data_IF_823137412064
#
_entry.id   IF_823137412064
#
_cell.length_a   1.000
_cell.length_b   1.000
_cell.length_c   1.000
_cell.angle_alpha   90.00
_cell.angle_beta   90.00
_cell.angle_gamma   90.00
#
_symmetry.space_group_name_H-M   'P 1'
#
loop_
_entity.id
_entity.type
_entity.pdbx_description
1 polymer ?
#
# COMPACT_ATOMS: atom_id res chain seq x y z
N UNK A 1 -8.79 9.09 -5.11
CA UNK A 1 -8.89 8.50 -6.78
C UNK A 1 -8.31 6.90 -6.58
N UNK A 2 -8.00 6.23 -6.14
CA UNK A 2 -8.23 4.93 -5.42
C UNK A 2 -9.54 4.39 -5.76
N UNK A 3 -10.44 4.89 -5.22
CA UNK A 3 -12.38 4.50 -5.39
C UNK A 3 -12.15 4.77 -6.77
N UNK A 4 -11.84 6.01 -7.52
CA UNK A 4 -12.11 5.82 -8.74
C UNK A 4 -11.85 4.95 -9.68
N UNK A 5 -10.75 4.80 -9.60
CA UNK A 5 -10.40 3.52 -10.38
C UNK A 5 -10.76 2.33 -10.23
N UNK A 6 -11.21 1.82 -9.07
CA UNK A 6 -12.19 0.68 -8.93
C UNK A 6 -13.42 0.76 -8.93
N UNK A 7 -14.39 1.98 -9.37
CA UNK A 7 -15.41 2.72 -9.62
C UNK A 7 -15.36 1.91 -11.27
N UNK A 8 -14.73 2.58 -12.01
CA UNK A 8 -13.78 2.61 -12.80
C UNK A 8 -14.23 1.48 -13.64
N UNK A 9 -13.72 0.54 -13.01
CA UNK A 9 -13.57 -1.50 -12.73
C UNK A 9 -14.61 -1.89 -13.03
N UNK A 10 -15.34 -1.65 -12.26
CA UNK A 10 -16.88 -2.28 -11.56
C UNK A 10 -18.11 -1.50 -12.21
N UNK A 11 -17.32 -0.63 -13.29
CA UNK A 11 -18.24 0.05 -14.47
C UNK A 11 -19.58 0.66 -13.59
N UNK A 12 -19.54 1.28 -12.35
CA UNK A 12 -20.06 1.97 -11.72
C UNK A 12 -20.15 3.74 -12.47
N UNK A 13 -21.19 4.58 -12.13
CA UNK A 13 -21.43 6.03 -12.14
C UNK A 13 -20.94 6.60 -11.46
N UNK A 14 -21.43 8.25 -10.75
CA UNK A 14 -20.88 8.67 -10.09
C UNK A 14 -21.80 8.99 -8.74
N UNK A 15 -22.79 8.30 -9.12
CA UNK A 15 -24.12 7.87 -7.82
C UNK A 15 -23.64 6.91 -7.24
N UNK A 16 -23.36 5.90 -8.06
CA UNK A 16 -22.64 4.47 -7.09
C UNK A 16 -23.72 3.62 -8.20
N UNK A 17 -24.48 3.92 -9.22
CA UNK A 17 -25.21 2.70 -10.01
C UNK A 17 -24.48 1.70 -11.25
N UNK A 18 -24.52 0.76 -11.47
CA UNK A 18 -24.44 0.15 -12.57
C UNK A 18 -24.72 0.05 -13.58
N UNK A 19 -23.42 0.12 -14.78
CA UNK A 19 -23.91 0.62 -16.00
C UNK A 19 -23.02 0.06 -16.98
N UNK A 20 -22.31 -1.49 -16.65
CA UNK A 20 -21.84 -2.24 -17.37
C UNK A 20 -22.59 -3.29 -17.98
N UNK A 21 -22.01 -3.91 -19.27
CA UNK A 21 -22.71 -5.07 -20.21
C UNK A 21 -22.79 -5.78 -19.54
N UNK A 22 -21.67 -6.31 -18.96
CA UNK A 22 -21.25 -7.72 -18.26
C UNK A 22 -21.64 -8.25 -16.56
N UNK A 23 -22.72 -7.76 -15.92
CA UNK A 23 -22.79 -8.36 -14.55
C UNK A 23 -22.04 -8.94 -13.74
N UNK A 24 -21.95 -10.34 -14.55
CA UNK A 24 -21.61 -11.69 -13.84
C UNK A 24 -19.97 -11.34 -14.04
N UNK A 25 -19.22 -10.13 -14.27
CA UNK A 25 -17.84 -9.87 -14.00
C UNK A 25 -17.43 -8.69 -13.70
N UNK A 26 -17.98 -8.00 -13.10
CA UNK A 26 -18.26 -6.14 -13.12
C UNK A 26 -18.76 -6.45 -11.53
N UNK A 27 -19.89 -7.23 -11.22
CA UNK A 27 -20.35 -7.44 -9.97
C UNK A 27 -19.46 -7.97 -9.06
N UNK A 28 -19.51 -9.03 -9.81
CA UNK A 28 -18.94 -10.36 -8.78
C UNK A 28 -17.77 -9.75 -7.69
N UNK A 29 -17.75 -9.94 -6.50
CA UNK A 29 -16.84 -9.47 -5.05
C UNK A 29 -16.92 -8.42 -5.34
N UNK A 30 -17.97 -7.09 -5.92
CA UNK A 30 -18.02 -5.88 -5.69
C UNK A 30 -18.43 -5.60 -4.04
N UNK A 31 -18.57 -6.77 -3.59
CA UNK A 31 -18.83 -6.70 -1.74
C UNK A 31 -17.56 -6.14 -0.77
N UNK A 32 -16.47 -6.38 -1.56
CA UNK A 32 -15.30 -6.65 -0.70
C UNK A 32 -14.94 -5.08 -0.83
N UNK A 33 -15.10 -4.05 -1.57
CA UNK A 33 -15.16 -2.59 -1.24
C UNK A 33 -16.11 -1.33 -1.41
N UNK A 34 -17.23 -2.16 -1.67
CA UNK A 34 -18.46 -1.84 -1.48
C UNK A 34 -19.60 -2.04 -0.31
N UNK A 35 -20.50 -1.65 -0.21
CA UNK A 35 -22.15 -1.82 0.53
C UNK A 35 -22.85 -1.60 -0.56
N UNK A 36 -24.14 -2.70 -0.63
CA UNK A 36 -25.22 -2.55 -1.63
C UNK A 36 -25.93 -1.86 -0.54
N UNK A 37 -26.66 -0.49 -1.25
CA UNK A 37 -28.09 -0.27 -0.25
C UNK A 37 -29.00 -0.07 -1.45
N UNK A 38 -30.49 -0.51 -1.15
CA UNK A 38 -31.38 -0.68 -1.76
C UNK A 38 -31.95 1.12 -1.91
N UNK A 39 -32.15 1.43 -2.82
CA UNK A 39 -32.63 2.91 -2.76
C UNK A 39 -34.03 2.50 -2.87
N UNK A 40 -34.42 2.10 -4.54
CA UNK A 40 -35.39 1.94 -4.97
C UNK A 40 -35.77 0.77 -5.61
N UNK A 41 -37.38 0.03 -5.58
CA UNK A 41 -37.84 -1.52 -5.97
C UNK A 41 -36.83 -1.58 -7.18
N UNK A 42 -36.02 -2.48 -7.27
CA UNK A 42 -35.02 -3.07 -8.68
C UNK A 42 -33.77 -1.66 -8.48
N UNK A 43 -33.61 -0.68 -8.29
CA UNK A 43 -32.30 -0.27 -8.17
C UNK A 43 -31.02 -0.31 -6.74
N UNK A 44 -30.14 -0.86 -7.30
CA UNK A 44 -28.95 -0.87 -5.72
C UNK A 44 -27.85 0.37 -6.36
N UNK A 45 -27.74 0.79 -4.72
CA UNK A 45 -26.89 1.77 -5.39
C UNK A 45 -25.73 1.25 -4.43
N UNK A 46 -24.04 1.33 -4.89
CA UNK A 46 -22.56 0.76 -4.50
C UNK A 46 -22.23 2.42 -3.78
N UNK A 47 -22.17 2.17 -2.56
CA UNK A 47 -21.27 3.17 -1.54
C UNK A 47 -20.06 2.25 -1.52
N UNK A 48 -18.86 3.12 -1.47
CA UNK A 48 -17.27 2.47 -0.89
C UNK A 48 -17.70 2.41 0.36
N UNK A 49 -16.66 1.28 0.49
CA UNK A 49 -16.28 1.22 2.48
C UNK A 49 -15.08 1.86 2.89
N UNK A 50 -15.59 3.04 2.69
CA UNK A 50 -14.21 3.83 3.07
C UNK A 50 -14.17 5.40 4.14
N UNK A 51 -13.22 5.46 4.51
CA UNK A 51 -13.91 6.84 5.95
C UNK A 51 -12.65 7.37 5.36
N UNK A 52 -13.04 8.88 5.57
CA UNK A 52 -12.20 9.46 5.27
C UNK A 52 -12.18 10.60 6.45
N UNK A 53 -10.62 10.98 6.82
CA UNK A 53 -10.70 11.43 7.99
C UNK A 53 -9.13 12.93 8.01
N UNK A 54 -10.00 14.01 7.57
CA UNK A 54 -8.52 14.87 7.99
C UNK A 54 -8.76 16.11 9.07
N UNK A 55 -7.73 16.93 9.88
CA UNK A 55 -8.36 17.80 10.50
C UNK A 55 -8.34 19.42 9.98
N UNK A 56 -7.76 19.06 8.32
CA UNK A 56 -7.55 20.14 7.54
C UNK A 56 -9.27 20.11 6.77
N UNK A 57 -10.23 20.92 7.19
CA UNK A 57 -11.58 21.16 6.50
C UNK A 57 -11.17 21.54 4.95
N UNK A 58 -10.23 22.69 4.54
CA UNK A 58 -10.05 22.73 3.46
C UNK A 58 -9.48 21.46 2.20
N UNK A 59 -8.73 20.95 2.80
CA UNK A 59 -8.10 20.01 2.16
C UNK A 59 -9.39 18.52 2.04
N UNK A 60 -10.02 18.09 2.95
CA UNK A 60 -11.25 17.85 2.96
C UNK A 60 -12.21 18.06 2.23
N UNK A 61 -12.70 19.44 2.02
CA UNK A 61 -13.68 19.59 0.94
C UNK A 61 -12.99 19.88 -0.50
N UNK A 62 -11.71 20.09 -0.96
CA UNK A 62 -11.43 19.93 -2.42
C UNK A 62 -11.51 18.46 -2.44
N UNK A 63 -11.01 17.77 -1.74
CA UNK A 63 -10.74 16.12 -1.44
C UNK A 63 -12.71 15.51 -1.99
N UNK A 64 -13.69 16.00 -1.52
CA UNK A 64 -14.55 15.63 -1.38
C UNK A 64 -15.33 16.26 -2.75
N UNK A 65 -15.39 17.99 -3.48
CA UNK A 65 -15.97 18.12 -4.11
C UNK A 65 -15.18 17.84 -5.67
N UNK A 66 -13.93 17.40 -5.48
CA UNK A 66 -13.73 17.07 -7.29
C UNK A 66 -14.02 15.15 -7.59
N UNK A 67 -13.88 14.42 -6.46
CA UNK A 67 -14.55 13.49 -6.85
C UNK A 67 -15.48 12.23 -5.86
N UNK A 68 -15.79 13.07 -4.46
CA UNK A 68 -17.10 11.86 -4.13
C UNK A 68 -18.05 12.46 -3.83
N UNK A 69 -18.75 13.74 -4.28
CA UNK A 69 -19.75 14.53 -3.23
C UNK A 69 -20.83 14.10 -3.21
N UNK A 70 -21.36 12.96 -4.11
CA UNK A 70 -22.61 12.05 -3.86
C UNK A 70 -22.23 10.19 -3.94
N UNK A 71 -20.96 9.72 -3.94
CA UNK A 71 -20.33 8.58 -4.17
C UNK A 71 -20.15 8.06 -2.56
N UNK A 72 -19.55 8.97 -1.72
CA UNK A 72 -18.91 8.77 -0.31
C UNK A 72 -19.76 9.33 0.36
N UNK A 73 -20.66 8.69 2.19
CA UNK A 73 -21.75 8.86 2.83
C UNK A 73 -21.06 9.83 3.67
N UNK A 74 -21.60 10.64 3.81
CA UNK A 74 -20.93 11.93 4.56
C UNK A 74 -21.15 11.29 5.99
N UNK A 75 -21.43 10.17 6.62
CA UNK A 75 -21.30 9.72 8.09
C UNK A 75 -19.83 9.07 8.52
N UNK A 76 -19.40 8.94 6.61
CA UNK A 76 -18.22 8.40 6.71
C UNK A 76 -17.07 9.42 6.80
N UNK A 77 -17.09 10.24 6.54
CA UNK A 77 -16.22 11.51 6.68
C UNK A 77 -15.85 12.48 7.88
N UNK A 78 -14.77 12.45 8.65
CA UNK A 78 -14.57 12.84 10.26
C UNK A 78 -14.15 14.13 9.48
N UNK A 79 -14.17 15.67 10.08
CA UNK A 79 -13.00 16.66 10.00
C UNK A 79 -13.38 17.05 11.17
N UNK A 80 -11.89 17.94 11.86
CA UNK A 80 -12.17 18.26 12.76
C UNK A 80 -12.05 19.72 12.50
N UNK A 81 -11.76 20.74 13.28
CA UNK A 81 -12.04 22.33 13.10
C UNK A 81 -10.05 22.90 12.93
N UNK A 82 -9.45 22.26 13.39
CA UNK A 82 -8.18 23.06 13.67
C UNK A 82 -7.22 21.85 12.87
N UNK A 83 -6.20 22.25 11.95
CA UNK A 83 -5.42 21.16 11.08
C UNK A 83 -3.97 20.91 12.31
N UNK A 84 -3.34 19.68 11.82
CA UNK A 84 -2.31 19.28 12.86
C UNK A 84 -1.20 20.06 12.36
N UNK A 85 -1.47 21.22 11.52
CA UNK A 85 0.18 21.81 11.39
C UNK A 85 1.19 21.04 10.84
N UNK A 86 1.32 20.12 10.08
CA UNK A 86 2.40 19.07 9.77
C UNK A 86 3.27 18.64 11.21
N UNK A 87 2.57 18.81 12.39
CA UNK A 87 2.89 18.35 13.41
C UNK A 87 2.68 16.80 13.95
N UNK A 88 3.26 15.89 14.30
CA UNK A 88 3.07 14.17 14.44
C UNK A 88 2.34 14.23 15.93
N UNK A 89 3.30 15.17 16.56
CA UNK A 89 2.07 15.22 18.06
C UNK A 89 0.51 15.63 18.67
N UNK A 90 1.17 16.51 17.75
CA UNK A 90 -0.52 17.28 17.72
C UNK A 90 -1.03 16.51 16.93
N UNK A 91 -1.05 15.73 15.79
CA UNK A 91 -2.17 14.81 15.11
C UNK A 91 -2.33 13.70 16.40
N UNK A 92 -1.52 13.22 16.90
CA UNK A 92 -1.67 11.76 18.37
C UNK A 92 -2.08 12.51 19.13
N UNK A 93 -1.40 13.41 19.66
CA UNK A 93 -2.09 13.51 20.99
C UNK A 93 -3.29 14.21 21.43
N UNK A 94 -3.49 14.97 20.25
CA UNK A 94 -4.98 15.75 20.18
C UNK A 94 -6.06 14.77 19.85
N UNK A 95 -6.06 13.68 18.58
CA UNK A 95 -6.58 12.98 18.71
C UNK A 95 -7.32 12.35 19.84
N UNK A 96 -6.15 11.87 20.43
CA UNK A 96 -7.00 11.22 21.64
C UNK A 96 -7.04 12.28 22.68
N UNK A 97 -6.75 13.67 22.84
CA UNK A 97 -7.69 14.41 23.62
C UNK A 97 -8.82 14.61 23.70
N UNK A 98 -9.07 15.15 22.44
CA UNK A 98 -10.16 15.53 21.77
C UNK A 98 -11.05 14.66 21.47
N UNK A 99 -11.01 12.80 21.66
CA UNK A 99 -11.76 11.80 21.43
C UNK A 99 -12.07 11.57 20.19
N UNK A 100 -11.21 11.82 19.31
CA UNK A 100 -11.29 11.58 17.57
C UNK A 100 -11.18 10.28 17.36
N UNK A 101 -10.39 9.94 17.57
CA UNK A 101 -10.41 8.32 17.79
C UNK A 101 -11.18 7.95 17.67
N UNK A 102 -12.01 8.24 18.79
CA UNK A 102 -13.55 7.06 19.31
C UNK A 102 -14.57 7.68 18.59
N UNK A 103 -14.26 8.62 17.54
CA UNK A 103 -15.81 9.07 16.62
C UNK A 103 -15.03 7.76 15.39
N UNK A 104 -14.04 7.93 15.34
CA UNK A 104 -13.69 6.95 14.25
C UNK A 104 -13.55 5.32 14.05
N UNK A 105 -13.01 5.24 15.45
CA UNK A 105 -13.60 3.87 15.77
C UNK A 105 -15.03 3.18 15.72
N UNK A 106 -15.85 3.66 16.22
CA UNK A 106 -16.97 3.78 16.20
C UNK A 106 -17.88 3.68 14.91
N UNK A 107 -16.96 4.83 13.88
CA UNK A 107 -17.46 4.18 12.21
C UNK A 107 -16.81 3.25 11.59
N UNK A 108 -15.94 2.87 12.12
CA UNK A 108 -15.44 1.75 11.15
C UNK A 108 -15.88 0.49 12.31
N UNK A 109 -16.30 0.12 13.61
CA UNK A 109 -17.10 -0.83 14.53
C UNK A 109 -18.49 -0.64 13.34
N UNK A 110 -19.13 -0.04 13.25
CA UNK A 110 -20.12 0.29 12.37
C UNK A 110 -20.30 -0.56 11.12
N UNK A 111 -19.11 -0.12 10.55
CA UNK A 111 -18.71 -0.70 8.75
C UNK A 111 -18.34 -2.34 9.26
N UNK A 112 -17.66 -2.22 10.01
CA UNK A 112 -17.15 -3.91 10.18
C UNK A 112 -18.38 -5.13 10.52
N UNK A 113 -19.17 -4.20 11.50
CA UNK A 113 -21.06 -5.23 11.50
C UNK A 113 -21.24 -5.18 9.96
N UNK A 114 -21.44 -4.62 9.11
CA UNK A 114 -22.39 -4.55 8.40
C UNK A 114 -21.53 -5.24 7.07
N UNK A 115 -20.35 -6.01 7.72
CA UNK A 115 -19.42 -6.85 6.76
C UNK A 115 -20.04 -8.40 7.31
N UNK A 116 -20.19 -9.70 5.95
CA UNK A 116 -20.19 -10.67 6.90
C UNK A 116 -19.15 -11.10 7.33
N UNK A 117 -17.94 -11.27 6.65
CA UNK A 117 -16.90 -11.05 7.22
C UNK A 117 -15.39 -10.36 6.56
N UNK A 118 -15.17 -9.32 7.69
CA UNK A 118 -14.10 -8.43 7.37
C UNK A 118 -12.60 -9.47 7.16
N UNK A 119 -12.12 -9.17 5.79
CA UNK A 119 -10.45 -9.76 5.57
C UNK A 119 -9.27 -8.60 6.33
N UNK A 120 -9.91 -7.37 6.49
CA UNK A 120 -8.42 -6.59 6.88
C UNK A 120 -8.91 -4.85 6.32
N UNK A 121 -8.07 -4.19 6.89
CA UNK A 121 -8.21 -2.68 7.03
C UNK A 121 -7.28 -2.24 6.19
N UNK A 122 -7.46 -1.32 5.26
CA UNK A 122 -6.67 -0.81 4.61
C UNK A 122 -5.91 0.48 5.03
N UNK A 123 -4.88 1.11 5.53
CA UNK A 123 -4.93 2.46 5.64
C UNK A 123 -3.55 3.49 4.44
N UNK A 124 -4.59 4.23 3.77
CA UNK A 124 -3.59 5.27 3.04
C UNK A 124 -3.55 6.63 3.69
N UNK A 125 -1.77 6.91 3.99
CA UNK A 125 -1.71 8.21 4.41
C UNK A 125 -0.54 8.31 3.93
N UNK A 126 0.07 9.75 4.57
CA UNK A 126 1.55 10.17 4.13
C UNK A 126 2.32 9.92 5.88
N UNK A 127 3.63 9.93 5.89
CA UNK A 127 4.14 9.70 6.61
C UNK A 127 4.89 11.11 7.12
N UNK A 128 4.96 12.03 6.33
CA UNK A 128 5.68 13.50 6.60
C UNK A 128 4.61 14.13 7.13
N UNK A 129 2.93 13.63 7.08
CA UNK A 129 1.95 14.42 7.59
C UNK A 129 2.02 14.70 9.20
N UNK A 130 1.28 15.59 9.60
CA UNK A 130 0.95 15.63 11.06
C UNK A 130 -0.28 14.75 11.31
N UNK A 131 -0.94 15.12 10.55
CA UNK A 131 -2.81 14.25 10.93
C UNK A 131 -2.56 12.61 10.41
N UNK A 132 -1.88 13.10 8.82
CA UNK A 132 -1.81 11.50 8.34
C UNK A 132 -0.18 10.61 8.63
N UNK A 133 0.38 11.35 9.80
CA UNK A 133 1.42 10.68 10.39
C UNK A 133 0.91 10.02 12.08
N UNK A 134 0.70 11.46 12.33
CA UNK A 134 0.14 10.84 13.82
C UNK A 134 -1.23 10.13 14.26
N UNK A 135 -1.81 10.66 13.85
CA UNK A 135 -3.53 10.27 13.85
C UNK A 135 -3.48 8.57 13.62
N UNK A 136 -2.71 8.43 12.35
CA UNK A 136 -2.85 6.79 12.04
C UNK A 136 -1.62 6.10 12.80
N UNK A 137 -0.86 6.64 13.41
CA UNK A 137 -0.13 5.83 14.11
C UNK A 137 -0.98 5.21 15.52
N UNK A 138 -1.55 6.39 15.90
CA UNK A 138 -3.02 6.02 17.48
C UNK A 138 -3.43 4.54 16.74
N UNK A 139 -4.22 5.24 15.33
CA UNK A 139 -5.49 4.53 14.82
C UNK A 139 -4.42 3.02 14.39
N UNK A 140 -3.26 2.61 14.51
CA UNK A 140 -2.71 1.45 13.74
C UNK A 140 -3.18 0.75 15.18
N UNK A 141 -2.43 1.12 16.72
CA UNK A 141 -2.51 0.98 17.75
C UNK A 141 -3.97 0.20 18.14
N UNK A 142 -4.54 1.48 18.09
CA UNK A 142 -6.39 0.65 18.47
C UNK A 142 -6.57 -0.45 17.78
N UNK A 143 -6.61 -0.52 16.16
CA UNK A 143 -6.86 -1.08 15.25
C UNK A 143 -6.26 -3.01 15.65
N UNK A 144 -4.71 -2.89 15.50
CA UNK A 144 -4.10 -3.88 16.23
C UNK A 144 -4.38 -4.56 17.31
N UNK A 145 -4.95 -3.74 18.69
CA UNK A 145 -5.59 -4.23 19.56
C UNK A 145 -6.80 -5.05 19.12
N UNK A 146 -7.81 -4.14 18.72
CA UNK A 146 -8.98 -4.76 18.53
C UNK A 146 -9.76 -6.03 17.51
N UNK A 147 -8.76 -5.55 16.75
CA UNK A 147 -8.84 -6.70 15.44
C UNK A 147 -8.04 -7.33 15.06
N UNK A 148 -7.22 -7.75 15.90
CA UNK A 148 -5.90 -8.95 16.04
C UNK A 148 -6.16 -9.89 15.09
N UNK A 149 -6.75 -10.07 15.00
CA UNK A 149 -7.25 -11.33 14.14
C UNK A 149 -7.33 -10.99 12.42
N UNK A 150 -7.12 -9.81 12.07
CA UNK A 150 -7.61 -9.06 10.70
C UNK A 150 -6.26 -8.37 10.70
N UNK A 151 -5.71 -8.35 9.00
CA UNK A 151 -4.92 -8.04 8.40
C UNK A 151 -4.57 -6.76 8.48
N UNK A 152 -4.03 -5.45 8.81
CA UNK A 152 -3.76 -4.38 8.53
C UNK A 152 -2.71 -3.99 7.65
N UNK A 153 -3.41 -3.58 6.74
CA UNK A 153 -2.06 -3.35 5.48
C UNK A 153 -2.08 -1.19 5.19
N UNK A 154 -0.73 -0.85 5.10
CA UNK A 154 -0.24 -0.39 5.19
C UNK A 154 0.11 0.84 3.81
N UNK A 155 -0.54 2.03 2.92
CA UNK A 155 -0.02 2.44 1.68
C UNK A 155 0.73 3.48 2.43
N UNK A 156 2.36 3.94 2.75
CA UNK A 156 2.46 4.56 3.41
C UNK A 156 3.50 5.63 2.22
N UNK A 157 3.06 6.46 2.13
CA UNK A 157 3.80 7.89 1.46
C UNK A 157 4.91 8.32 2.05
N UNK A 158 6.25 7.93 1.44
CA UNK A 158 7.59 8.84 2.19
C UNK A 158 7.56 10.58 1.51
N UNK A 159 8.31 11.14 2.55
CA UNK A 159 8.83 12.74 2.15
C UNK A 159 9.55 12.47 0.93
N UNK A 160 9.46 13.50 0.08
CA UNK A 160 10.72 13.56 -0.79
C UNK A 160 12.08 13.34 -0.27
N UNK A 161 12.97 12.17 -0.70
CA UNK A 161 14.72 12.27 -0.04
C UNK A 161 15.20 13.04 0.11
N UNK A 162 15.35 13.74 -1.22
CA UNK A 162 16.26 14.63 -1.63
C UNK A 162 16.13 16.21 -0.94
N UNK A 163 14.71 16.42 -0.20
CA UNK A 163 14.24 17.44 0.73
C UNK A 163 13.69 17.75 1.32
N UNK A 164 14.01 16.84 2.04
CA UNK A 164 13.34 16.70 3.51
C UNK A 164 13.52 18.06 4.25
N UNK A 165 11.97 18.21 4.68
CA UNK A 165 11.67 19.88 5.47
C UNK A 165 11.65 18.76 7.03
N UNK A 166 12.21 19.66 7.65
CA UNK A 166 12.96 19.41 8.77
C UNK A 166 11.33 18.43 9.92
N UNK A 167 10.43 19.36 9.48
CA UNK A 167 9.44 18.27 10.63
C UNK A 167 9.03 17.25 9.65
N UNK A 168 8.77 17.23 8.38
CA UNK A 168 8.55 15.46 7.89
C UNK A 168 9.37 14.24 8.06
N UNK A 169 10.98 15.21 8.34
CA UNK A 169 11.97 13.74 8.91
C UNK A 169 11.54 13.42 10.89
N UNK A 170 11.21 13.94 11.14
CA UNK A 170 10.65 13.92 12.66
C UNK A 170 9.31 12.92 12.60
N UNK A 171 8.00 12.89 11.57
CA UNK A 171 6.74 12.79 11.48
C UNK A 171 6.84 11.15 11.12
N UNK A 172 7.90 10.92 9.87
CA UNK A 172 7.79 9.70 8.95
C UNK A 172 8.68 9.08 9.93
N UNK A 173 9.95 9.67 10.95
CA UNK A 173 10.57 8.48 12.07
C UNK A 173 9.70 7.56 12.90
N UNK A 174 8.67 9.17 13.36
CA UNK A 174 8.45 8.60 14.89
C UNK A 174 6.65 7.73 13.84
N UNK A 175 5.97 8.19 12.59
CA UNK A 175 5.08 7.06 12.20
C UNK A 175 5.55 5.90 11.80
N UNK A 176 6.68 5.68 10.76
CA UNK A 176 7.53 4.83 10.64
C UNK A 176 7.63 3.48 11.69
N UNK A 177 7.91 4.01 13.23
CA UNK A 177 8.20 2.93 14.73
C UNK A 177 7.11 2.27 14.96
N UNK A 178 5.91 3.41 14.58
CA UNK A 178 4.52 3.02 15.03
C UNK A 178 4.19 1.85 13.98
N UNK A 179 4.07 2.35 12.77
CA UNK A 179 3.76 1.10 11.73
C UNK A 179 4.72 -0.25 11.67
N UNK A 180 6.01 -0.03 12.33
CA UNK A 180 6.93 -1.81 12.60
C UNK A 180 5.92 -2.13 13.68
N UNK A 181 5.61 -1.71 14.60
CA UNK A 181 5.27 -2.53 15.93
C UNK A 181 3.78 -2.86 15.84
N UNK A 182 2.80 -2.17 14.49
CA UNK A 182 1.37 -2.79 14.83
C UNK A 182 0.51 -2.87 13.28
N UNK A 183 1.07 -2.73 12.11
CA UNK A 183 0.91 -2.75 10.69
C UNK A 183 1.50 -4.15 10.63
N UNK A 184 0.77 -5.05 9.79
CA UNK A 184 1.47 -6.37 8.97
C UNK A 184 1.89 -6.27 7.90
N UNK A 185 1.10 -5.18 6.83
CA UNK A 185 1.96 -4.65 5.43
C UNK A 185 2.14 -3.71 5.48
N UNK A 186 3.47 -2.90 4.96
CA UNK A 186 3.41 -1.87 4.81
C UNK A 186 4.12 -1.38 3.32
N UNK A 187 3.48 -1.02 2.51
CA UNK A 187 4.03 -0.39 1.15
C UNK A 187 4.69 0.79 0.93
N UNK A 188 5.65 1.13 1.11
CA UNK A 188 6.78 2.04 1.11
C UNK A 188 6.73 2.77 -0.09
N UNK A 189 6.15 4.13 -0.36
CA UNK A 189 5.96 4.71 -1.59
C UNK A 189 6.95 6.32 -1.48
N UNK A 190 7.63 6.60 -2.20
CA UNK A 190 8.29 8.00 -2.55
C UNK A 190 7.93 8.79 -3.39
N UNK A 191 7.50 9.91 -2.75
CA UNK A 191 6.64 10.86 -3.69
C UNK A 191 7.72 11.30 -4.78
N UNK A 192 8.80 11.64 -4.37
CA UNK A 192 9.35 12.12 -5.73
C UNK A 192 9.97 10.93 -6.67
N UNK A 193 10.28 9.96 -6.39
CA UNK A 193 10.01 8.78 -7.69
C UNK A 193 9.33 8.40 -8.45
N UNK A 194 7.69 8.53 -7.51
CA UNK A 194 6.42 8.56 -8.16
C UNK A 194 6.33 9.89 -8.94
N UNK A 195 6.31 10.66 -8.68
CA UNK A 195 6.75 12.04 -9.97
C UNK A 195 8.08 11.97 -10.49
N UNK A 196 8.87 11.19 -10.71
CA UNK A 196 9.55 11.16 -11.86
C UNK A 196 9.04 9.79 -12.98
N UNK A 197 8.47 9.00 -12.48
CA UNK A 197 7.82 7.91 -13.39
C UNK A 197 6.61 8.78 -13.62
N UNK A 198 5.87 9.76 -13.54
CA UNK A 198 5.14 10.13 -14.31
C UNK A 198 5.53 11.69 -14.87
N UNK A 199 6.33 12.24 -14.82
CA UNK A 199 7.61 12.48 -15.61
C UNK A 199 7.74 11.88 -16.95
N UNK A 200 8.26 10.74 -16.52
CA UNK A 200 9.05 9.89 -17.71
C UNK A 200 7.91 9.08 -18.54
N UNK A 201 7.05 8.72 -18.41
CA UNK A 201 5.36 8.40 -19.13
C UNK A 201 4.96 9.46 -19.63
N UNK A 202 5.10 10.65 -19.39
CA UNK A 202 4.36 11.83 -20.59
C UNK A 202 2.62 11.52 -19.65
N UNK A 203 2.43 12.34 -18.99
CA UNK A 203 1.62 13.62 -19.59
C UNK A 203 -0.22 13.76 -19.18
N UNK A 204 -1.11 12.71 -19.37
CA UNK A 204 -2.21 12.09 -19.44
C UNK A 204 -3.30 11.99 -17.82
N UNK A 205 -2.42 11.45 -16.84
CA UNK A 205 -3.23 10.88 -15.93
C UNK A 205 -1.96 11.96 -14.66
N UNK A 206 -2.53 12.01 -13.77
CA UNK A 206 -2.57 12.89 -12.22
C UNK A 206 -1.28 11.33 -11.45
N UNK A 207 -0.74 12.71 -11.28
CA UNK A 207 0.60 11.83 -10.54
C UNK A 207 0.56 10.71 -9.78
N UNK A 208 -0.57 10.50 -8.64
CA UNK A 208 -1.26 9.96 -7.92
C UNK A 208 -2.58 8.92 -8.41
N UNK A 209 -2.55 8.98 -9.58
CA UNK A 209 -3.04 7.44 -10.56
C UNK A 209 -2.33 6.47 -10.82
N UNK A 210 -0.72 6.72 -11.08
CA UNK A 210 0.09 5.24 -10.44
C UNK A 210 -0.06 5.12 -9.11
N UNK A 211 0.06 5.21 -7.96
CA UNK A 211 -0.99 4.56 -6.74
C UNK A 211 -1.45 4.10 -6.60
N UNK A 212 -2.69 4.74 -7.61
CA UNK A 212 -4.47 4.19 -7.49
C UNK A 212 -4.19 2.47 -8.23
N UNK A 213 -3.28 2.94 -9.33
CA UNK A 213 -3.46 1.98 -10.33
C UNK A 213 -2.36 0.88 -9.73
N UNK A 214 -1.82 0.64 -8.88
CA UNK A 214 -0.79 0.00 -7.85
C UNK A 214 -1.56 -0.71 -7.19
N UNK A 215 -2.52 0.31 -6.67
CA UNK A 215 -3.33 -0.47 -5.35
C UNK A 215 -4.34 -1.20 -6.19
N UNK A 216 -4.79 -0.57 -7.26
CA UNK A 216 -5.94 -1.83 -7.89
C UNK A 216 -5.02 -3.19 -8.22
N UNK A 217 -3.70 -3.08 -8.53
CA UNK A 217 -3.37 -4.07 -8.71
C UNK A 217 -3.35 -5.48 -7.95
N UNK A 218 -2.26 -4.78 -6.72
CA UNK A 218 -2.64 -6.01 -5.67
C UNK A 218 -3.87 -6.39 -5.08
N UNK A 219 -4.48 -5.16 -5.37
CA UNK A 219 -6.10 -5.77 -4.63
C UNK A 219 -6.98 -6.33 -6.01
N UNK A 220 -6.71 -6.69 -7.15
CA UNK A 220 -7.27 -7.09 -8.17
C UNK A 220 -7.33 -8.99 -8.01
N UNK A 221 -6.40 -9.45 -7.50
CA UNK A 221 -6.18 -10.72 -6.80
C UNK A 221 -7.04 -11.07 -5.63
N UNK A 222 -8.08 -10.35 -5.17
CA UNK A 222 -8.89 -10.31 -3.99
C UNK A 222 -10.27 -10.39 -4.75
N UNK A 223 -10.09 -9.71 -6.03
CA UNK A 223 -11.44 -9.27 -6.71
C UNK A 223 -12.22 -9.72 -7.64
N UNK A 224 -11.11 -10.44 -8.16
CA UNK A 224 -11.24 -11.45 -9.60
C UNK A 224 -11.29 -12.75 -9.45
N UNK A 225 -12.24 -13.55 -9.78
CA UNK A 225 -12.50 -15.11 -9.98
C UNK A 225 -11.80 -15.82 -10.98
N UNK A 226 -11.54 -14.73 -11.84
CA UNK A 226 -11.11 -15.55 -12.91
C UNK A 226 -9.73 -15.63 -12.93
N UNK A 227 -8.90 -15.14 -11.77
CA UNK A 227 -7.58 -15.86 -11.48
C UNK A 227 -7.99 -17.31 -11.57
N UNK A 228 -7.37 -17.41 -12.93
CA UNK A 228 -6.92 -19.37 -13.14
C UNK A 228 -5.77 -19.22 -12.69
N UNK A 229 -5.68 -20.04 -11.89
CA UNK A 229 -4.62 -20.92 -11.27
C UNK A 229 -3.74 -21.01 -11.39
N UNK A 230 -2.51 -20.56 -10.49
CA UNK A 230 -1.27 -21.29 -10.36
C UNK A 230 -0.51 -20.86 -9.07
N UNK A 231 -0.69 -20.62 -7.68
CA UNK A 231 0.44 -20.94 -7.04
C UNK A 231 0.93 -22.86 -7.24
N UNK A 232 1.99 -22.95 -7.82
CA UNK A 232 2.29 -24.39 -7.85
C UNK A 232 3.18 -24.22 -6.49
N UNK A 233 2.58 -24.90 -5.02
CA UNK A 233 3.54 -25.29 -4.28
C UNK A 233 3.32 -26.60 -3.64
N UNK A 234 2.34 -27.41 -5.03
CA UNK A 234 2.82 -29.21 -4.71
C UNK A 234 2.39 -29.34 -6.27
N UNK A 235 4.23 -30.10 -6.74
CA UNK A 235 4.02 -31.30 -7.60
C UNK A 235 3.17 -32.01 -7.17
N UNK A 236 1.93 -32.74 -7.47
CA UNK A 236 1.16 -33.76 -7.11
C UNK A 236 -0.05 -33.93 -6.19
N UNK A 237 -0.82 -33.20 -6.96
CA UNK A 237 -2.75 -33.85 -6.69
C UNK A 237 -3.24 -33.74 -8.30
N UNK A 238 -4.59 -34.58 -8.47
CA UNK A 238 -4.79 -34.25 -9.36
C UNK A 238 -6.59 -34.08 -9.79
N UNK A 239 -6.48 -32.36 -8.91
CA UNK A 239 -7.91 -31.88 -8.78
C UNK A 239 -7.62 -30.56 -9.20
N UNK A 240 -8.72 -30.43 -9.38
CA UNK A 240 -8.47 -28.48 -9.99
C UNK A 240 -9.45 -27.95 -9.10
N UNK A 241 -8.57 -27.29 -7.94
CA UNK A 241 -8.96 -26.60 -6.65
C UNK A 241 -9.10 -25.14 -7.15
N UNK A 242 -10.41 -24.84 -6.55
CA UNK A 242 -9.92 -23.29 -6.98
C UNK A 242 -10.24 -22.30 -5.19
N UNK A 243 -8.92 -21.88 -4.99
CA UNK A 243 -8.59 -21.19 -4.06
C UNK A 243 -8.25 -19.99 -4.33
N UNK A 244 -9.35 -18.87 -3.91
CA UNK A 244 -9.04 -17.52 -3.49
C UNK A 244 -7.92 -17.23 -2.78
N UNK A 245 -7.05 -16.16 -3.29
CA UNK A 245 -6.35 -15.86 -2.73
C UNK A 245 -6.67 -15.02 -1.71
N UNK A 246 -6.63 -15.07 -0.57
CA UNK A 246 -6.84 -14.17 0.94
C UNK A 246 -6.03 -13.10 0.85
N UNK A 247 -6.30 -12.12 1.42
CA UNK A 247 -5.10 -11.36 1.95
C UNK A 247 -3.97 -12.12 2.99
N UNK A 248 -4.14 -12.70 3.57
CA UNK A 248 -3.77 -13.43 4.54
C UNK A 248 -3.10 -14.29 3.70
N UNK A 249 -2.85 -15.30 2.62
CA UNK A 249 -1.98 -16.06 1.89
C UNK A 249 -0.83 -14.94 1.31
N UNK A 250 -1.36 -14.01 0.38
CA UNK A 250 -1.02 -12.88 0.27
C UNK A 250 0.32 -12.35 1.16
N UNK A 251 -0.04 -12.17 2.35
CA UNK A 251 0.98 -12.01 3.60
C UNK A 251 1.88 -13.29 4.45
N UNK A 252 1.56 -14.31 4.24
CA UNK A 252 2.45 -15.48 4.66
C UNK A 252 3.19 -15.91 3.59
N UNK A 253 3.17 -15.17 2.34
CA UNK A 253 4.13 -15.97 1.42
C UNK A 253 4.71 -14.53 1.15
N UNK A 254 4.63 -13.28 1.25
CA UNK A 254 5.86 -12.41 0.98
C UNK A 254 6.37 -12.00 2.22
N UNK A 255 6.24 -12.37 3.20
CA UNK A 255 6.69 -12.25 4.96
C UNK A 255 7.59 -13.12 5.22
N UNK A 256 8.71 -13.54 5.10
CA UNK A 256 9.39 -14.43 5.42
C UNK A 256 9.71 -14.29 7.44
N UNK A 257 9.71 -13.42 7.58
CA UNK A 257 10.24 -12.63 9.18
C UNK A 257 9.01 -11.66 9.39
N UNK A 258 8.47 -11.71 11.02
CA UNK A 258 7.32 -10.47 11.26
C UNK A 258 7.96 -9.45 11.44
N UNK A 259 9.27 -8.66 11.46
CA UNK A 259 9.45 -7.79 11.81
C UNK A 259 9.72 -7.12 9.84
N UNK A 260 10.11 -7.76 8.67
CA UNK A 260 10.89 -7.38 7.82
C UNK A 260 9.72 -7.32 6.72
N UNK A 261 8.46 -6.48 6.75
CA UNK A 261 7.14 -6.67 6.40
C UNK A 261 6.80 -5.15 5.44
N UNK A 262 8.20 -4.00 4.96
CA UNK A 262 8.23 -3.34 4.46
C UNK A 262 8.47 -3.75 3.32
N UNK A 263 7.61 -3.31 1.90
CA UNK A 263 7.25 -3.85 1.04
C UNK A 263 7.78 -2.79 -0.08
N UNK A 264 8.53 -3.18 -1.22
CA UNK A 264 9.10 -2.14 -2.43
C UNK A 264 7.97 -2.02 -3.45
N UNK A 265 7.21 -1.18 -3.43
CA UNK A 265 5.85 -1.28 -4.74
C UNK A 265 6.49 -0.95 -5.91
N UNK A 266 6.36 -1.56 -7.16
CA UNK A 266 6.35 -1.61 -8.66
C UNK A 266 5.32 -1.83 -9.71
N UNK A 267 5.27 -0.82 -10.08
CA UNK A 267 4.00 -0.59 -11.66
C UNK A 267 4.94 -0.66 -12.87
N UNK A 268 4.45 -1.45 -14.13
CA UNK A 268 4.44 -1.15 -15.48
C UNK A 268 2.93 -0.78 -16.33
N UNK A 269 2.43 -0.35 -16.80
CA UNK A 269 1.71 0.05 -17.46
C UNK A 269 2.44 -0.17 -19.22
N UNK A 270 1.44 -0.97 -20.04
CA UNK A 270 1.63 -1.53 -21.30
C UNK A 270 0.45 -0.42 -22.13
N UNK A 271 0.81 0.10 -22.69
CA UNK A 271 0.09 1.08 -24.02
C UNK A 271 -0.13 0.41 -25.12
N UNK A 272 -1.59 0.19 -25.88
CA UNK A 272 -1.85 -0.45 -26.89
C UNK A 272 -0.84 0.04 -27.90
N UNK A 273 -0.06 0.30 -28.22
CA UNK A 273 0.77 0.63 -29.43
C UNK A 273 2.00 -0.32 -29.43
N UNK A 274 2.26 -0.62 -28.12
CA UNK A 274 3.64 -1.13 -28.35
C UNK A 274 2.94 -3.03 -28.53
N UNK A 275 4.36 -3.60 -29.08
CA UNK A 275 4.61 -4.90 -29.30
C UNK A 275 5.32 -5.34 -28.33
N UNK A 276 5.12 -5.80 -27.09
CA UNK A 276 5.88 -6.29 -26.11
C UNK A 276 5.64 -7.52 -25.93
N UNK A 277 6.96 -8.04 -26.09
CA UNK A 277 6.63 -9.18 -25.94
C UNK A 277 6.91 -9.38 -24.30
N UNK A 278 6.41 -10.32 -23.87
CA UNK A 278 6.38 -10.82 -22.49
C UNK A 278 7.52 -10.86 -21.28
N UNK A 279 8.21 -11.41 -22.04
CA UNK A 279 9.98 -10.99 -21.71
C UNK A 279 10.70 -10.44 -21.23
N UNK A 280 10.07 -9.25 -22.49
CA UNK A 280 10.22 -7.34 -22.24
C UNK A 280 9.67 -6.58 -20.81
N UNK A 281 8.35 -7.75 -20.32
CA UNK A 281 7.54 -7.01 -19.46
C UNK A 281 7.98 -7.53 -18.25
N UNK A 282 8.45 -8.71 -17.87
CA UNK A 282 9.06 -9.05 -16.72
C UNK A 282 10.19 -8.32 -16.03
N UNK A 283 11.13 -8.18 -17.24
CA UNK A 283 12.48 -7.44 -17.46
C UNK A 283 12.18 -6.10 -16.26
N UNK A 284 11.03 -5.34 -17.19
CA UNK A 284 11.32 -4.05 -16.30
C UNK A 284 9.80 -3.99 -14.93
N UNK A 285 9.80 -5.25 -14.82
CA UNK A 285 9.47 -5.42 -12.77
C UNK A 285 10.47 -5.20 -12.23
N UNK A 286 11.65 -5.40 -12.73
CA UNK A 286 13.04 -5.37 -11.61
C UNK A 286 13.96 -3.85 -11.69
N UNK A 287 13.56 -3.33 -12.77
CA UNK A 287 14.43 -2.00 -13.03
C UNK A 287 13.85 -0.75 -11.99
N UNK A 288 15.14 -0.36 -11.87
CA UNK A 288 15.04 1.10 -10.99
C UNK A 288 13.72 2.24 -11.55
N UNK A 289 13.67 2.21 -12.32
CA UNK A 289 12.64 2.83 -13.21
C UNK A 289 11.53 2.57 -12.90
N UNK A 290 10.83 1.60 -12.78
CA UNK A 290 9.45 1.06 -12.54
C UNK A 290 8.78 1.15 -11.22
N UNK A 291 9.81 1.19 -9.94
CA UNK A 291 9.38 1.46 -8.71
C UNK A 291 9.31 2.46 -8.21
N UNK A 292 8.28 2.54 -7.41
CA UNK A 292 7.74 3.37 -6.28
C UNK A 292 8.64 4.34 -5.32
N UNK A 293 9.87 3.69 -5.14
CA UNK A 293 11.08 4.16 -4.27
C UNK A 293 12.45 4.12 -5.00
N UNK A 294 13.13 5.49 -3.84
CA UNK A 294 14.19 5.66 -4.32
C UNK A 294 15.16 4.82 -3.71
N UNK A 295 15.28 3.44 -4.20
CA UNK A 295 16.32 2.39 -3.69
C UNK A 295 17.52 1.47 -4.94
N UNK A 296 18.05 1.33 -4.24
CA UNK A 296 18.89 0.39 -5.58
C UNK A 296 18.41 -0.84 -5.93
N UNK A 297 17.81 -1.30 -6.38
CA UNK A 297 17.75 -3.15 -6.23
C UNK A 297 19.10 -4.00 -7.05
N UNK A 298 19.93 -3.01 -7.45
CA UNK A 298 21.12 -3.96 -8.37
C UNK A 298 22.28 -4.48 -7.53
N UNK A 299 22.13 -4.12 -6.47
CA UNK A 299 23.42 -3.87 -5.48
C UNK A 299 22.82 -4.87 -4.08
N UNK A 300 21.29 -5.24 -4.33
CA UNK A 300 20.84 -5.63 -2.46
C UNK A 300 19.98 -6.74 -3.49
N UNK A 301 19.91 -7.81 -1.61
CA UNK A 301 19.18 -9.21 -2.20
C UNK A 301 17.43 -8.75 -1.79
N UNK A 302 16.89 -9.75 -2.74
CA UNK A 302 15.34 -10.19 -2.48
C UNK A 302 15.22 -11.29 -1.78
N UNK A 303 14.08 -10.90 -0.75
CA UNK A 303 13.56 -12.29 0.19
C UNK A 303 12.73 -13.17 -0.75
N UNK A 304 11.89 -11.63 -1.03
CA UNK A 304 10.65 -12.58 -1.89
C UNK A 304 10.01 -11.19 -2.90
N UNK A 305 9.59 -11.97 -4.03
CA UNK A 305 8.94 -11.28 -5.06
C UNK A 305 7.77 -11.66 -5.60
N UNK A 306 6.71 -10.67 -5.12
CA UNK A 306 5.34 -11.61 -5.88
C UNK A 306 5.21 -10.37 -7.43
N UNK A 307 4.77 -10.82 -8.36
CA UNK A 307 4.62 -10.74 -9.52
C UNK A 307 3.09 -10.38 -9.93
N UNK A 308 2.43 -9.41 -9.88
CA UNK A 308 0.75 -9.85 -10.41
C UNK A 308 0.57 -9.02 -11.50
N UNK A 309 0.21 -10.18 -12.90
CA UNK A 309 -0.11 -9.89 -14.16
C UNK A 309 -2.11 -9.66 -14.33
N UNK A 310 -1.97 -8.30 -15.21
CA UNK A 310 -3.42 -8.03 -15.31
C UNK A 310 -3.69 -7.83 -16.78
N UNK A 311 -4.41 -9.09 -17.47
CA UNK A 311 -5.16 -9.14 -19.42
C UNK A 311 -4.84 -10.33 -19.57
N UNK A 312 -5.75 -10.68 -20.61
CA UNK A 312 -5.26 -11.75 -21.13
C UNK A 312 -3.80 -12.19 -21.60
N UNK A 313 -3.73 -13.15 -20.76
CA UNK A 313 -2.18 -14.05 -21.20
C UNK A 313 -2.15 -15.33 -20.63
N UNK A 314 -1.19 -16.44 -21.50
CA UNK A 314 -1.21 -18.06 -21.04
C UNK A 314 -0.38 -17.36 -19.64
N UNK A 315 -1.10 -18.14 -18.55
CA UNK A 315 -0.46 -18.20 -16.96
C UNK A 315 0.58 -19.27 -17.46
N UNK A 316 1.06 -19.92 -18.14
CA UNK A 316 1.98 -21.06 -18.36
C UNK A 316 3.40 -20.18 -19.12
N UNK A 317 2.99 -19.51 -19.86
CA UNK A 317 4.25 -18.52 -20.31
C UNK A 317 4.21 -17.45 -19.70
N UNK A 318 3.64 -17.11 -18.84
CA UNK A 318 3.93 -15.65 -17.90
C UNK A 318 4.74 -16.79 -16.16
N UNK A 319 4.57 -17.78 -16.02
CA UNK A 319 5.58 -18.59 -15.33
C UNK A 319 6.66 -18.73 -15.81
N UNK A 320 7.06 -19.24 -16.92
CA UNK A 320 8.17 -19.28 -17.80
C UNK A 320 8.77 -18.29 -17.80
N UNK A 321 8.60 -17.14 -17.91
CA UNK A 321 8.98 -15.69 -18.20
C UNK A 321 9.74 -15.43 -16.43
N UNK A 322 8.64 -15.27 -15.48
CA UNK A 322 9.50 -15.66 -14.28
C UNK A 322 10.15 -16.60 -14.08
N UNK A 323 10.17 -17.57 -14.20
CA UNK A 323 11.50 -18.59 -13.96
C UNK A 323 12.82 -17.81 -14.83
N UNK A 324 12.82 -17.72 -15.93
CA UNK A 324 13.72 -17.31 -16.54
C UNK A 324 14.32 -16.44 -16.15
N UNK A 325 13.74 -15.13 -15.32
CA UNK A 325 14.01 -13.99 -14.75
C UNK A 325 14.70 -14.45 -13.52
N UNK A 326 14.07 -15.11 -12.63
CA UNK A 326 14.84 -15.95 -11.42
C UNK A 326 16.06 -16.51 -11.74
N UNK A 327 16.17 -17.06 -12.67
CA UNK A 327 17.39 -17.52 -13.18
C UNK A 327 19.02 -16.51 -13.21
N UNK A 328 18.38 -15.60 -14.33
CA UNK A 328 19.22 -14.31 -14.67
C UNK A 328 19.29 -13.15 -13.53
N UNK A 329 18.16 -13.37 -12.29
CA UNK A 329 18.77 -12.60 -11.11
C UNK A 329 18.82 -13.61 -10.22
N UNK A 330 19.48 -14.75 -10.16
CA UNK A 330 19.88 -15.76 -8.99
C UNK A 330 20.22 -14.93 -7.90
N UNK A 331 21.71 -14.58 -8.06
CA UNK A 331 22.33 -14.13 -6.94
C UNK A 331 21.91 -13.06 -6.11
N UNK A 332 21.18 -12.16 -7.00
CA UNK A 332 20.08 -11.44 -5.52
C UNK A 332 19.03 -11.64 -4.87
N UNK A 333 18.66 -13.06 -5.78
CA UNK A 333 17.42 -14.03 -4.76
C UNK A 333 17.91 -14.33 -3.52
N UNK A 334 17.68 -14.27 -2.45
CA UNK A 334 18.53 -15.55 -1.08
C UNK A 334 17.68 -16.80 -1.47
N UNK A 335 18.96 -17.83 -1.32
CA UNK A 335 18.92 -18.98 -1.38
C UNK A 335 18.16 -19.58 -0.32
N UNK A 336 17.87 -19.39 1.13
CA UNK A 336 17.49 -19.95 1.81
C UNK A 336 15.98 -20.41 1.32
N UNK A 337 15.24 -18.90 1.41
CA UNK A 337 14.07 -19.20 0.54
C UNK A 337 13.64 -19.76 -0.24
N UNK A 338 12.96 -21.30 0.00
CA UNK A 338 12.47 -21.92 -1.59
C UNK A 338 11.24 -21.18 -1.81
N UNK A 339 11.60 -21.43 -3.41
CA UNK A 339 10.09 -20.53 -4.22
C UNK A 339 9.66 -19.57 -3.97
N UNK A 340 10.50 -18.14 -3.54
CA UNK A 340 10.63 -16.79 -3.00
C UNK A 340 9.79 -15.98 -4.27
N UNK A 341 9.52 -16.72 -5.11
CA UNK A 341 8.88 -15.54 -6.57
C UNK A 341 6.97 -16.44 -6.23
N UNK A 342 6.58 -15.33 -6.48
CA UNK A 342 5.26 -15.66 -6.10
C UNK A 342 4.63 -14.80 -7.74
N UNK A 343 3.65 -15.34 -8.58
CA UNK A 343 3.03 -14.95 -9.66
C UNK A 343 2.03 -15.10 -9.90
N UNK A 344 0.77 -14.26 -10.00
CA UNK A 344 -0.36 -14.63 -10.42
C UNK A 344 -0.96 -13.68 -11.50
N UNK A 345 -1.62 -14.41 -11.96
CA UNK A 345 -2.69 -13.89 -13.38
C UNK A 345 -3.87 -13.52 -13.20
N UNK A 346 -4.56 -12.48 -13.49
CA UNK A 346 -5.56 -11.74 -13.53
C UNK A 346 -6.08 -11.91 -14.96
N UNK A 347 -7.31 -12.02 -15.49
CA UNK A 347 -7.86 -12.23 -17.04
C UNK A 347 -8.45 -10.90 -17.09
N UNK A 348 -9.22 -10.16 -15.95
CA UNK A 348 -9.76 -8.53 -16.20
C UNK A 348 -8.29 -7.74 -16.36
N UNK A 349 -8.60 -6.88 -17.20
CA UNK A 349 -7.36 -5.86 -17.47
C UNK A 349 -8.01 -4.68 -16.83
N UNK A 350 -7.00 -4.04 -16.23
CA UNK A 350 -7.37 -2.23 -15.94
C UNK A 350 -8.17 -1.66 -17.11
N UNK A 351 -9.02 -0.62 -16.26
CA UNK A 351 -9.83 0.09 -17.18
C UNK A 351 -8.67 1.27 -18.41
N UNK A 352 -7.85 1.12 -18.20
CA UNK A 352 -7.06 2.44 -18.68
C UNK A 352 -6.02 1.54 -19.55
N UNK A 353 -6.05 0.43 -19.34
CA UNK A 353 -5.02 -0.36 -20.62
C UNK A 353 -5.06 -1.63 -20.97
N UNK A 354 -4.39 -2.43 -21.89
CA UNK A 354 -4.71 -3.89 -22.34
C UNK A 354 -4.12 -4.96 -21.21
N UNK A 355 -2.86 -4.34 -20.81
CA UNK A 355 -2.40 -5.16 -19.92
C UNK A 355 -1.68 -4.28 -18.48
N UNK A 356 -1.50 -4.63 -17.43
CA UNK A 356 -0.65 -4.19 -16.21
C UNK A 356 0.22 -4.78 -15.57
N UNK A 357 1.02 -4.56 -15.29
CA UNK A 357 2.21 -6.06 -14.39
C UNK A 357 2.77 -4.66 -12.76
N UNK A 358 2.12 -5.30 -12.29
CA UNK A 358 2.51 -5.35 -10.50
C UNK A 358 3.48 -6.14 -9.91
N UNK A 359 4.66 -5.46 -9.48
CA UNK A 359 5.42 -6.32 -8.45
C UNK A 359 5.20 -5.26 -7.21
N UNK A 360 5.68 -6.51 -6.36
CA UNK A 360 5.75 -6.56 -4.74
C UNK A 360 6.84 -6.95 -4.25
N UNK A 361 8.10 -6.09 -4.16
CA UNK A 361 9.02 -6.90 -3.74
C UNK A 361 9.50 -6.22 -2.15
N UNK A 362 9.66 -7.71 -1.56
CA UNK A 362 10.91 -7.64 0.07
C UNK A 362 12.25 -7.70 -0.30
N UNK A 363 13.02 -6.34 -0.33
CA UNK A 363 14.17 -6.16 -0.49
C UNK A 363 15.12 -5.83 0.77
N UNK A 364 16.23 -6.12 0.58
CA UNK A 364 17.30 -5.23 1.77
C UNK A 364 17.41 -3.82 1.30
N UNK A 365 17.15 -3.94 -0.55
CA UNK A 365 17.36 -2.16 -0.36
C UNK A 365 16.60 -0.99 -0.15
N UNK A 366 15.49 -1.54 0.58
CA UNK A 366 14.74 -0.54 1.85
C UNK A 366 15.51 0.10 2.78
N UNK A 367 16.61 -0.77 3.51
CA UNK A 367 17.57 -0.01 4.01
C UNK A 367 18.22 1.56 3.25
N UNK A 368 18.36 1.80 2.52
CA UNK A 368 19.23 3.19 1.62
C UNK A 368 17.91 4.18 2.01
N UNK A 369 16.65 4.08 2.05
CA UNK A 369 15.85 5.33 1.99
C UNK A 369 15.66 5.41 3.75
N UNK A 370 15.58 4.35 4.31
CA UNK A 370 15.41 4.16 5.61
C UNK A 370 16.60 4.74 6.68
N UNK A 371 18.17 4.39 6.31
CA UNK A 371 19.00 4.79 6.89
C UNK A 371 19.32 6.71 6.41
N UNK A 372 19.02 6.88 4.98
CA UNK A 372 19.22 8.83 4.16
C UNK A 372 18.02 8.98 5.53
N UNK A 373 17.16 8.32 6.30
CA UNK A 373 15.88 9.24 6.47
C UNK A 373 16.54 9.44 8.24
N UNK A 374 16.98 8.13 8.74
CA UNK A 374 17.52 8.12 9.93
C UNK A 374 18.93 9.31 10.37
N UNK A 375 19.64 9.51 9.41
CA UNK A 375 20.89 10.13 9.30
C UNK A 375 20.80 11.77 9.50
N UNK A 376 19.18 12.02 8.62
CA UNK A 376 18.99 13.10 8.60
C UNK A 376 18.23 13.87 9.85
N UNK A 377 17.55 13.10 10.57
CA UNK A 377 16.65 12.88 12.01
C UNK A 377 17.81 12.52 13.54
N UNK A 378 18.72 11.96 13.16
CA UNK A 378 20.17 12.57 14.03
C UNK A 378 20.58 13.60 14.11
N UNK A 379 21.18 14.29 12.89
CA UNK A 379 21.19 15.58 12.67
C UNK A 379 20.29 16.27 13.59
N UNK A 380 18.76 15.90 12.70
CA UNK A 380 18.02 17.46 14.00
C UNK A 380 17.67 17.03 15.48
N UNK A 381 17.85 16.00 15.85
CA UNK A 381 17.64 15.39 17.10
C UNK A 381 18.94 16.01 17.95
N UNK A 382 20.02 16.01 17.67
CA UNK A 382 21.29 16.57 17.85
C UNK A 382 21.78 18.06 18.12
N UNK A 383 20.94 18.61 16.91
CA UNK A 383 20.66 20.19 17.08
C UNK A 383 19.58 20.71 17.77
N UNK A 384 18.77 19.90 17.81
CA UNK A 384 17.45 20.15 18.88
C UNK A 384 16.49 21.04 17.87
N UNK A 385 16.64 20.98 16.58
CA UNK A 385 16.00 21.80 15.48
C UNK A 385 13.58 21.38 15.94
N UNK A 386 13.35 22.65 15.90
CA UNK A 386 12.26 22.12 16.08
C UNK A 386 11.53 21.26 17.36
N UNK A 387 12.00 20.64 18.43
CA UNK A 387 11.77 19.47 19.23
C UNK A 387 10.31 20.38 19.93
N UNK A 388 10.80 21.56 20.29
CA UNK A 388 10.04 22.07 21.27
C UNK A 388 8.16 22.02 20.62
N UNK A 389 7.75 22.17 19.65
CA UNK A 389 6.80 21.81 18.86
C UNK A 389 6.07 20.86 19.12
N UNK A 390 6.63 19.73 19.63
CA UNK A 390 6.55 17.91 19.32
C UNK A 390 6.22 18.19 21.46
N UNK A 391 7.22 18.70 22.48
CA UNK A 391 7.10 18.43 23.65
C UNK A 391 6.65 19.85 24.24
N UNK A 392 5.67 21.07 23.47
CA UNK A 392 5.03 21.75 24.26
C UNK A 392 3.73 21.19 23.72
N UNK A 393 3.21 19.80 23.14
CA UNK A 393 1.89 18.61 22.81
C UNK A 393 2.10 17.80 23.94
N UNK A 394 3.14 17.20 24.89
CA UNK A 394 3.02 16.43 25.68
C UNK A 394 4.02 15.11 25.22
N UNK A 395 4.46 15.65 23.92
CA UNK A 395 5.84 14.17 24.06
C UNK A 395 7.04 14.80 24.61
N UNK A 396 7.56 13.80 25.24
CA UNK A 396 9.07 13.42 25.91
C UNK A 396 9.96 13.07 24.83
N UNK A 397 11.13 14.05 25.21
CA UNK A 397 12.30 13.53 24.57
C UNK A 397 12.83 12.47 24.16
N UNK A 398 12.62 11.17 25.03
CA UNK A 398 12.93 10.30 25.23
C UNK A 398 12.55 9.46 24.23
N UNK A 399 11.02 9.81 23.58
CA UNK A 399 10.25 8.79 22.42
C UNK A 399 11.00 9.17 21.31
N UNK A 400 11.83 10.15 20.99
CA UNK A 400 12.57 10.41 19.92
C UNK A 400 14.18 9.71 19.82
N UNK A 401 14.67 9.28 21.40
CA UNK A 401 15.60 8.60 21.05
C UNK A 401 14.79 7.16 21.07
N UNK A 402 13.77 6.48 21.62
CA UNK A 402 13.31 5.70 21.51
C UNK A 402 13.01 5.26 19.93
N UNK A 403 12.40 6.50 18.96
CA UNK A 403 11.87 6.24 18.33
C UNK A 403 13.84 5.73 16.76
N UNK A 404 14.36 6.41 17.26
CA UNK A 404 15.51 6.08 16.90
C UNK A 404 15.97 5.15 16.74
N UNK A 405 16.56 4.18 18.24
CA UNK A 405 16.88 3.31 18.42
C UNK A 405 15.90 1.88 17.76
N UNK A 406 14.84 2.12 17.91
CA UNK A 406 14.04 1.30 16.84
C UNK A 406 14.15 0.93 15.39
N UNK A 407 14.18 2.18 15.05
CA UNK A 407 14.33 2.38 13.47
C UNK A 407 15.94 2.03 12.96
N UNK A 408 17.03 2.00 14.44
CA UNK A 408 18.25 1.44 14.15
C UNK A 408 18.40 0.59 14.11
N UNK A 409 17.63 -0.10 15.30
CA UNK A 409 17.57 -1.93 15.48
C UNK A 409 16.98 -2.65 14.16
N UNK A 410 16.19 -1.80 13.26
CA UNK A 410 15.30 -2.57 12.21
C UNK A 410 16.41 -2.71 10.89
N UNK A 411 17.23 -1.48 10.56
CA UNK A 411 18.06 -1.67 9.85
C UNK A 411 19.77 -2.58 10.18
N UNK A 412 19.82 -2.63 11.28
CA UNK A 412 20.53 -3.73 11.81
C UNK A 412 20.35 -5.12 11.23
N UNK A 413 19.08 -5.69 11.81
CA UNK A 413 18.37 -6.83 10.88
C UNK A 413 18.34 -6.98 9.82
N UNK A 414 17.94 -6.15 8.79
CA UNK A 414 18.07 -5.92 7.63
C UNK A 414 19.44 -6.54 6.91
N UNK A 415 20.38 -6.18 7.41
CA UNK A 415 21.86 -5.38 7.41
C UNK A 415 22.62 -7.15 7.55
N UNK A 416 22.12 -7.51 8.76
CA UNK A 416 22.30 -8.98 9.34
C UNK A 416 21.79 -9.97 8.23
N UNK A 417 20.54 -9.79 7.75
CA UNK A 417 19.95 -10.53 6.79
C UNK A 417 20.96 -10.49 5.14
N UNK A 418 21.16 -9.62 4.89
CA UNK A 418 22.09 -9.21 3.91
C UNK A 418 23.10 -9.88 4.31
N UNK A 419 24.20 -9.83 5.55
CA UNK A 419 25.38 -10.68 5.59
C UNK A 419 25.11 -12.23 5.32
N UNK A 420 23.98 -12.91 5.96
CA UNK A 420 23.79 -13.90 5.26
C UNK A 420 23.37 -14.60 4.54
N UNK A 421 22.56 -13.80 3.38
CA UNK A 421 23.01 -14.04 1.85
C UNK A 421 24.19 -13.88 0.95
N UNK A 422 24.83 -13.10 1.90
CA UNK A 422 26.68 -13.42 1.15
C UNK A 422 27.27 -14.53 1.31
N UNK A 423 26.95 -15.19 2.76
CA UNK A 423 28.00 -16.31 3.32
C UNK A 423 26.68 -17.27 2.45
N UNK A 424 27.55 -17.65 1.54
CA UNK A 424 27.68 -19.19 0.74
C UNK A 424 28.43 -18.88 -1.12
#
# INVERSE_FOLDING_TARGET
QFLNTIKDEHKLNTVGCYEGQNPNLHLQRINLYFRELETQPNRVRYVPRAIVVDFDPIDLDITLSHCFQQFIDEKNVVCEEKSAYNNWATGYYRAKHNKVIDKILNIVRKEAETCESMQGIQIVHSLGGGTGGGLSSLLAKHMSGEYSNKILQSYSVLPATKSFRIRDVYNSVLTLTYLDDYIHEIFCMDQLTVKRIHEENTGKRNMYDWISSFMSGITSCLRSTEAKYKIILHSLSRFPCSLNINLRKLLENMEPYPRLHFFVPGYVEIFLRSRFKVFSMTQRLFDNKNIFLDCNLAQEYFFTATAIFRGQISPMHFEEEMRNMRVKYKNNFVEWIPHNTQTTVCSVPPSREKWSLTSVLNTTAIQQPFQTLLNFFRKQVHYKNYLHWYTQEGMEISQFENAQNKLDRLLCEYKEKQRTGNKN
#
